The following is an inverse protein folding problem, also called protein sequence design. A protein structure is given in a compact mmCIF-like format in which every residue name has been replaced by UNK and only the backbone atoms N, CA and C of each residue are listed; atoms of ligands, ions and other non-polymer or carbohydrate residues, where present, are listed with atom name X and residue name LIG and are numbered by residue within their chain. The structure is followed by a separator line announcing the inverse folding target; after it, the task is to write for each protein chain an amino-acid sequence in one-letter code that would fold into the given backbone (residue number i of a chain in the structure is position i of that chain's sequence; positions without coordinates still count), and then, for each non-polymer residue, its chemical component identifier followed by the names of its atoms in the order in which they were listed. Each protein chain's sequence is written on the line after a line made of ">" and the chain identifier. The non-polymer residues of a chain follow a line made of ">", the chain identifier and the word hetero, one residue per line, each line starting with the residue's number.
data_IF_391260659613
#
_entry.id   IF_391260659613
#
_cell.length_a   1.000
_cell.length_b   1.000
_cell.length_c   1.000
_cell.angle_alpha   90.00
_cell.angle_beta   90.00
_cell.angle_gamma   90.00
#
_symmetry.space_group_name_H-M   'P 1'
#
loop_
_entity.id
_entity.type
_entity.pdbx_description
1 polymer ?
#
# COMPACT_ATOMS: atom_id res chain seq x y z
N UNK A 1 13.49 18.61 8.84
CA UNK A 1 12.60 18.21 9.29
C UNK A 1 13.87 16.44 9.21
N UNK A 2 12.87 15.96 10.70
CA UNK A 2 13.80 14.68 11.19
C UNK A 2 13.22 13.71 10.09
N UNK A 3 13.37 12.20 9.79
CA UNK A 3 12.85 11.46 8.86
C UNK A 3 12.55 10.50 9.63
N UNK A 4 11.09 9.98 9.41
CA UNK A 4 10.25 9.44 9.98
C UNK A 4 11.12 8.45 10.91
N UNK A 5 10.50 7.93 11.74
CA UNK A 5 11.12 6.70 12.34
C UNK A 5 10.71 5.43 12.23
N UNK A 6 10.92 4.56 11.63
CA UNK A 6 10.84 3.02 10.93
C UNK A 6 10.12 2.75 12.28
N UNK A 7 8.91 1.99 11.16
CA UNK A 7 7.89 1.50 12.81
C UNK A 7 7.10 0.37 11.68
N UNK A 8 6.26 -0.76 12.63
CA UNK A 8 5.59 -1.55 11.80
C UNK A 8 4.20 -1.64 12.73
N UNK A 9 3.06 -1.40 12.10
CA UNK A 9 1.78 -0.99 12.84
C UNK A 9 1.01 -2.19 12.17
N UNK A 10 0.61 -2.95 13.66
CA UNK A 10 0.24 -4.09 13.46
C UNK A 10 -1.92 -3.87 13.60
N UNK A 11 -2.43 -4.30 12.77
CA UNK A 11 -4.20 -4.56 12.41
C UNK A 11 -4.97 -5.60 12.87
N UNK A 12 -5.81 -6.19 13.58
CA UNK A 12 -6.24 -6.51 13.51
C UNK A 12 -7.85 -6.87 12.62
N UNK A 13 -7.57 -5.97 11.24
CA UNK A 13 -8.54 -5.74 10.59
C UNK A 13 -9.00 -4.41 10.45
N UNK A 14 -10.06 -4.24 9.78
CA UNK A 14 -10.71 -2.96 9.45
C UNK A 14 -9.67 -1.82 8.53
N UNK A 15 -9.80 -1.20 8.17
CA UNK A 15 -9.02 -0.22 6.86
C UNK A 15 -9.64 0.16 6.01
N UNK A 16 -8.54 0.43 4.72
CA UNK A 16 -9.56 0.68 3.38
C UNK A 16 -10.37 -0.85 2.90
N UNK A 17 -9.74 -2.03 3.64
CA UNK A 17 -10.38 -3.39 2.86
C UNK A 17 -11.50 -3.44 3.50
N UNK A 18 -11.67 -3.09 4.60
CA UNK A 18 -12.91 -3.54 5.03
C UNK A 18 -14.13 -1.87 5.48
N UNK A 19 -13.40 -0.70 5.81
CA UNK A 19 -14.65 0.18 5.38
C UNK A 19 -14.62 1.21 4.40
N UNK A 20 -15.46 1.49 3.65
CA UNK A 20 -16.01 1.93 2.08
C UNK A 20 -15.27 3.52 2.41
N UNK A 21 -15.54 4.37 4.25
CA UNK A 21 -15.55 5.47 3.58
C UNK A 21 -14.65 5.89 4.77
N UNK A 22 -13.24 6.61 4.48
CA UNK A 22 -11.83 6.87 5.07
C UNK A 22 -11.67 6.54 6.24
N UNK A 23 -11.20 5.33 5.94
CA UNK A 23 -10.77 4.70 7.08
C UNK A 23 -9.75 5.64 8.04
N UNK A 24 -9.95 5.34 9.79
CA UNK A 24 -9.74 6.22 10.65
C UNK A 24 -7.94 5.89 10.84
N UNK A 25 -8.47 4.22 10.76
CA UNK A 25 -6.73 3.64 10.76
C UNK A 25 -5.58 3.66 9.50
N UNK A 26 -6.15 3.49 8.15
CA UNK A 26 -5.50 4.13 7.42
C UNK A 26 -5.22 5.52 7.37
N UNK A 27 -5.53 6.19 7.76
CA UNK A 27 -5.42 8.09 7.96
C UNK A 27 -4.37 8.16 9.35
N UNK A 28 -3.92 7.43 10.14
CA UNK A 28 -3.13 7.17 11.11
C UNK A 28 -1.94 6.62 10.75
N UNK A 29 -1.58 5.66 10.01
CA UNK A 29 -0.70 5.16 9.27
C UNK A 29 -0.12 6.43 8.03
N UNK A 30 -0.38 7.03 7.65
CA UNK A 30 -0.35 8.04 6.45
C UNK A 30 0.34 9.53 7.53
N UNK A 31 -0.03 9.86 8.78
CA UNK A 31 0.27 10.48 9.29
C UNK A 31 1.35 10.22 10.27
N UNK A 32 1.99 9.12 10.16
CA UNK A 32 3.37 8.49 10.79
C UNK A 32 4.33 9.11 9.71
N UNK A 33 4.07 9.09 8.19
CA UNK A 33 4.92 9.50 7.59
C UNK A 33 5.14 10.96 7.02
N UNK A 34 6.74 11.36 7.05
CA UNK A 34 6.78 12.75 6.74
C UNK A 34 6.77 13.64 5.43
N UNK A 35 6.51 12.38 4.51
CA UNK A 35 6.44 13.06 3.02
C UNK A 35 4.90 13.45 2.81
N UNK A 36 5.02 14.51 1.64
CA UNK A 36 3.71 15.42 1.49
C UNK A 36 3.06 13.82 0.50
N UNK A 37 3.43 13.63 -0.68
CA UNK A 37 3.31 12.29 -1.09
C UNK A 37 3.71 10.81 -0.91
N UNK A 38 3.21 10.26 0.13
CA UNK A 38 3.91 9.30 0.63
C UNK A 38 3.86 8.15 -0.70
N UNK A 39 4.93 6.84 -0.99
CA UNK A 39 4.98 6.27 -1.58
C UNK A 39 4.42 5.13 -0.90
N UNK A 40 3.09 4.22 -1.09
CA UNK A 40 2.62 2.84 -0.22
C UNK A 40 2.75 2.18 -1.72
N UNK A 41 3.26 0.95 -0.89
CA UNK A 41 3.00 -0.49 -1.98
C UNK A 41 2.05 -1.22 -1.35
N UNK A 42 1.06 -2.17 -1.79
CA UNK A 42 0.22 -2.70 -1.02
C UNK A 42 0.06 -4.39 -1.89
N UNK A 43 0.75 -5.15 -0.88
CA UNK A 43 1.04 -6.28 -1.13
C UNK A 43 -0.15 -7.36 -0.77
N UNK A 44 -0.96 -7.46 -2.01
CA UNK A 44 -2.65 -8.08 -1.85
C UNK A 44 -2.31 -9.80 -1.18
N UNK A 45 -1.21 -10.20 -1.20
CA UNK A 45 -1.04 -11.81 -1.27
C UNK A 45 -1.72 -12.67 -0.32
N UNK A 46 -2.03 -11.96 0.80
CA UNK A 46 -3.13 -12.73 1.64
C UNK A 46 -4.50 -13.04 1.58
N UNK A 47 -5.03 -12.19 -0.15
CA UNK A 47 -6.77 -12.19 -0.60
C UNK A 47 -6.07 -13.06 -2.11
N UNK A 48 -4.92 -13.67 -2.27
CA UNK A 48 -4.19 -13.92 -3.56
C UNK A 48 -4.45 -13.40 -4.43
N UNK A 49 -4.07 -12.07 -4.12
CA UNK A 49 -4.33 -10.86 -5.30
C UNK A 49 -5.22 -10.68 -5.90
N UNK A 50 -6.32 -11.18 -5.25
CA UNK A 50 -7.82 -10.40 -5.32
C UNK A 50 -8.05 -9.03 -6.01
N UNK A 51 -8.67 -8.87 -6.87
CA UNK A 51 -8.20 -7.54 -7.92
C UNK A 51 -9.45 -6.65 -6.87
N UNK A 52 -10.58 -6.95 -6.38
CA UNK A 52 -11.26 -6.38 -5.90
C UNK A 52 -10.69 -5.64 -4.68
N UNK A 53 -9.98 -6.23 -3.38
CA UNK A 53 -9.30 -5.24 -3.00
C UNK A 53 -8.10 -4.49 -3.38
N UNK A 54 -7.42 -4.61 -4.45
CA UNK A 54 -6.33 -3.97 -5.28
C UNK A 54 -7.27 -2.46 -6.10
N UNK A 55 -8.41 -2.61 -6.44
CA UNK A 55 -8.80 -1.48 -6.51
C UNK A 55 -9.39 -0.04 -5.19
N UNK A 56 -9.63 -1.22 -4.36
CA UNK A 56 -10.16 -0.70 -2.69
C UNK A 56 -8.84 0.18 -2.55
N UNK A 57 -7.40 -0.76 -2.86
CA UNK A 57 -6.42 0.28 -2.70
C UNK A 57 -6.21 1.34 -2.98
N UNK A 58 -6.27 1.85 -4.20
CA UNK A 58 -5.89 2.55 -5.19
C UNK A 58 -6.97 3.65 -4.97
N UNK A 59 -8.37 3.04 -4.58
CA UNK A 59 -9.22 4.12 -4.68
C UNK A 59 -9.15 4.94 -3.20
N UNK A 60 -8.06 4.67 -2.31
CA UNK A 60 -8.15 5.04 -0.99
C UNK A 60 -6.93 5.90 -0.77
N UNK A 61 -5.81 5.39 -1.64
CA UNK A 61 -4.53 5.53 -1.75
C UNK A 61 -4.27 6.78 -2.55
N UNK A 62 -4.45 6.57 -4.19
CA UNK A 62 -3.90 6.99 -5.00
C UNK A 62 -3.94 8.54 -5.12
N UNK A 63 -5.36 9.20 -4.47
CA UNK A 63 -5.70 10.68 -4.10
C UNK A 63 -4.19 11.77 -3.90
N UNK A 64 -3.90 10.97 -2.46
CA UNK A 64 -2.70 11.29 -1.64
C UNK A 64 -1.31 10.59 -1.59
N UNK A 65 -1.35 10.26 -2.34
CA UNK A 65 -0.13 9.12 -2.35
C UNK A 65 0.57 8.82 -3.71
N UNK A 66 1.37 8.31 -4.03
CA UNK A 66 2.13 7.51 -4.96
C UNK A 66 1.77 6.07 -4.84
N UNK A 67 0.87 5.37 -5.39
CA UNK A 67 0.42 4.13 -5.24
C UNK A 67 1.16 3.28 -5.98
N UNK A 68 1.42 1.82 -5.56
CA UNK A 68 1.65 0.83 -6.12
C UNK A 68 1.39 -0.87 -5.28
N UNK A 69 1.34 -1.22 -6.64
CA UNK A 69 0.64 -2.70 -5.83
C UNK A 69 1.84 -3.92 -6.44
N UNK A 70 2.26 -5.37 -5.75
CA UNK A 70 2.76 -6.04 -6.05
C UNK A 70 1.81 -7.67 -5.68
N UNK A 71 1.66 -8.06 -6.98
CA UNK A 71 0.84 -9.24 -7.31
C UNK A 71 1.50 -10.08 -7.88
N UNK A 72 2.08 -10.97 -6.60
CA UNK A 72 3.08 -12.25 -6.42
C UNK A 72 2.10 -13.45 -6.91
N UNK A 73 1.32 -13.68 -7.50
CA UNK A 73 0.75 -14.53 -7.60
C UNK A 73 0.00 -14.76 -9.08
N UNK A 74 0.48 -13.19 -9.52
CA UNK A 74 -0.02 -13.06 -10.99
C UNK A 74 1.37 -12.44 -12.07
N UNK A 75 2.51 -12.78 -11.11
CA UNK A 75 3.88 -11.99 -11.77
C UNK A 75 3.94 -12.70 -13.42
N UNK A 76 3.90 -14.11 -13.61
CA UNK A 76 3.85 -14.18 -14.81
C UNK A 76 2.47 -13.39 -15.93
N UNK A 77 1.85 -12.87 -15.44
CA UNK A 77 0.61 -12.50 -16.30
C UNK A 77 0.51 -11.38 -16.64
N UNK A 78 1.88 -10.62 -15.72
CA UNK A 78 2.10 -9.10 -16.30
C UNK A 78 1.23 -8.12 -15.77
N UNK A 79 0.35 -8.20 -14.74
CA UNK A 79 -0.20 -7.68 -14.13
C UNK A 79 0.41 -6.41 -12.93
N UNK A 80 1.68 -6.87 -12.22
CA UNK A 80 2.13 -6.17 -11.52
C UNK A 80 2.60 -4.64 -11.63
N UNK A 81 2.46 -3.61 -10.99
CA UNK A 81 2.93 -2.46 -11.21
C UNK A 81 4.33 -2.38 -10.55
N UNK A 82 4.69 -3.74 -10.59
CA UNK A 82 6.33 -3.62 -10.03
C UNK A 82 6.80 -4.72 -10.90
N UNK A 83 7.94 -3.64 -11.54
CA UNK A 83 9.07 -3.68 -12.56
C UNK A 83 10.00 -5.31 -11.75
N UNK A 84 11.24 -5.62 -12.55
CA UNK A 84 12.27 -6.59 -12.40
C UNK A 84 12.68 -6.33 -11.14
N UNK A 85 12.59 -5.10 -10.48
CA UNK A 85 13.58 -4.93 -9.63
C UNK A 85 12.89 -4.91 -8.39
N UNK A 86 12.28 -6.14 -7.21
CA UNK A 86 11.06 -5.87 -6.36
C UNK A 86 12.11 -5.37 -5.03
N UNK A 87 13.40 -6.01 -4.88
CA UNK A 87 13.75 -5.26 -4.08
C UNK A 87 14.02 -3.78 -3.59
N UNK A 88 14.39 -3.36 -4.54
CA UNK A 88 14.39 -2.14 -5.36
C UNK A 88 13.39 -1.19 -4.91
N UNK A 89 12.11 -1.53 -5.69
CA UNK A 89 10.47 -1.24 -5.00
C UNK A 89 10.42 -1.53 -3.75
N UNK A 90 10.76 -1.88 -3.33
CA UNK A 90 9.91 -1.68 -1.79
C UNK A 90 11.33 -1.41 -0.78
N UNK A 91 12.50 -1.25 -1.04
CA UNK A 91 12.92 -0.43 -0.05
C UNK A 91 12.74 0.92 -0.52
N UNK A 92 12.10 1.31 -1.88
CA UNK A 92 11.80 3.41 -2.38
C UNK A 92 10.87 3.64 -1.18
N UNK A 93 9.73 2.35 -0.91
CA UNK A 93 8.64 3.12 -0.06
C UNK A 93 8.75 3.61 1.11
N UNK A 94 7.53 4.45 1.25
CA UNK A 94 7.69 5.34 2.55
C UNK A 94 7.03 4.60 4.06
#
# INVERSE_FOLDING_TARGET
>A
MPAAVPQIIALGGGGFSMERDGAMLDDYILSQLCAARPRVCFLPTASGDADHYVVRFYRRFSPGCEASHVSLFRRDQGTGGVEENLESHLLSQD
#
